data_IF_098883310710
#
_entry.id   IF_098883310710
#
_cell.length_a   1.000
_cell.length_b   1.000
_cell.length_c   1.000
_cell.angle_alpha   90.00
_cell.angle_beta   90.00
_cell.angle_gamma   90.00
#
_symmetry.space_group_name_H-M   'P 1'
#
loop_
_entity.id
_entity.type
_entity.pdbx_description
1 polymer ?
#
# COMPACT_ATOMS: atom_id res chain seq x y z
N UNK A 1 -20.34 -0.06 -10.73
CA UNK A 1 -19.89 -0.06 -9.20
C UNK A 1 -20.44 1.14 -8.47
N UNK A 2 -19.09 2.13 -8.75
CA UNK A 2 -18.56 3.06 -8.25
C UNK A 2 -19.25 4.26 -8.58
N UNK A 3 -19.40 4.27 -9.77
CA UNK A 3 -20.73 5.33 -10.37
C UNK A 3 -21.86 5.44 -9.69
N UNK A 4 -22.39 4.36 -9.17
CA UNK A 4 -23.67 3.98 -8.35
C UNK A 4 -23.61 4.33 -7.28
N UNK A 5 -22.34 3.89 -6.57
CA UNK A 5 -22.62 4.38 -5.42
C UNK A 5 -22.58 6.16 -5.07
N UNK A 6 -21.88 6.62 -5.26
CA UNK A 6 -21.54 7.77 -6.08
C UNK A 6 -22.90 8.72 -5.92
N UNK A 7 -23.58 8.04 -6.95
CA UNK A 7 -25.04 8.67 -7.07
C UNK A 7 -25.99 8.69 -5.56
N UNK A 8 -25.46 7.77 -5.24
CA UNK A 8 -26.25 7.33 -3.83
C UNK A 8 -26.18 7.96 -2.56
N UNK A 9 -24.25 8.39 -2.30
CA UNK A 9 -24.11 8.88 -1.35
C UNK A 9 -23.89 10.23 -1.51
N UNK A 10 -23.99 10.78 -2.80
CA UNK A 10 -23.40 12.18 -2.55
C UNK A 10 -24.29 12.47 -3.78
N UNK A 11 -25.23 13.64 -3.59
CA UNK A 11 -26.60 14.55 -4.10
C UNK A 11 -25.61 15.42 -5.43
N UNK A 12 -24.70 15.74 -5.23
CA UNK A 12 -23.65 17.20 -6.30
C UNK A 12 -22.92 16.60 -7.24
N UNK A 13 -22.55 15.02 -6.74
CA UNK A 13 -21.33 13.87 -7.28
C UNK A 13 -19.90 14.48 -6.90
N UNK A 14 -20.05 15.10 -5.33
CA UNK A 14 -19.27 15.64 -5.26
C UNK A 14 -17.48 14.20 -4.54
N UNK A 15 -16.77 14.10 -5.46
CA UNK A 15 -15.59 13.41 -5.55
C UNK A 15 -14.87 13.78 -4.06
N UNK A 16 -15.20 14.94 -3.46
CA UNK A 16 -14.20 15.13 -2.35
C UNK A 16 -14.88 14.45 -0.88
N UNK A 17 -16.36 14.53 -1.08
CA UNK A 17 -16.89 13.41 0.09
C UNK A 17 -16.55 12.03 -0.38
N UNK A 18 -17.01 11.68 -1.42
CA UNK A 18 -16.90 10.23 -1.72
C UNK A 18 -15.78 9.00 -1.35
N UNK A 19 -14.51 10.42 -1.86
CA UNK A 19 -13.31 9.29 -1.45
C UNK A 19 -13.26 9.06 -0.26
N UNK A 20 -12.86 9.77 0.62
CA UNK A 20 -13.01 9.35 1.98
C UNK A 20 -13.78 8.97 2.86
N UNK A 21 -15.16 8.65 2.18
CA UNK A 21 -16.02 7.96 2.88
C UNK A 21 -15.35 6.18 2.23
N UNK A 22 -15.23 6.59 1.08
CA UNK A 22 -14.69 5.01 0.19
C UNK A 22 -13.45 4.73 0.87
N UNK A 23 -12.81 5.44 1.28
CA UNK A 23 -11.06 5.00 2.00
C UNK A 23 -11.30 4.88 2.97
N UNK A 24 -12.69 5.21 4.26
CA UNK A 24 -12.83 5.02 5.63
C UNK A 24 -13.20 3.39 5.58
N UNK A 25 -13.80 2.67 4.64
CA UNK A 25 -13.84 1.51 4.17
C UNK A 25 -13.10 0.68 4.00
N UNK A 26 -12.06 1.61 2.95
CA UNK A 26 -11.12 0.49 2.02
C UNK A 26 -9.90 0.53 3.50
N UNK A 27 -9.92 1.15 3.56
CA UNK A 27 -8.33 1.45 4.83
C UNK A 27 -8.69 0.31 6.08
N UNK A 28 -10.15 0.92 6.79
CA UNK A 28 -10.65 0.42 7.56
C UNK A 28 -10.43 -1.48 7.75
N UNK A 29 -10.64 -1.78 6.70
CA UNK A 29 -10.60 -3.49 6.04
C UNK A 29 -8.85 -3.54 5.85
N UNK A 30 -8.45 -3.15 5.36
CA UNK A 30 -6.88 -3.32 5.16
C UNK A 30 -5.85 -3.55 6.84
N UNK A 31 -6.28 -2.52 7.83
CA UNK A 31 -6.02 -2.63 8.51
C UNK A 31 -6.80 -3.32 10.03
N UNK A 32 -7.83 -3.58 10.08
CA UNK A 32 -8.68 -4.36 10.96
C UNK A 32 -9.06 -5.86 10.59
N UNK A 33 -8.59 -6.16 9.33
CA UNK A 33 -8.58 -7.52 8.49
C UNK A 33 -7.26 -8.98 8.98
N UNK A 34 -6.01 -7.91 9.61
CA UNK A 34 -5.00 -8.58 10.04
C UNK A 34 -5.41 -8.65 11.20
N UNK A 35 -5.78 -7.59 12.02
CA UNK A 35 -6.51 -7.92 13.90
C UNK A 35 -7.05 -9.04 13.96
N UNK A 36 -8.04 -8.59 13.00
CA UNK A 36 -9.23 -10.59 13.39
C UNK A 36 -8.64 -11.27 13.23
N UNK A 37 -7.75 -11.44 11.60
CA UNK A 37 -6.73 -12.86 11.42
C UNK A 37 -5.96 -13.16 12.61
N UNK A 38 -5.35 -12.65 13.10
CA UNK A 38 -4.79 -12.74 14.42
C UNK A 38 -5.39 -13.47 15.53
N UNK A 39 -6.17 -12.79 16.17
CA UNK A 39 -7.01 -13.25 16.99
C UNK A 39 -7.82 -14.08 16.85
N UNK A 40 -8.44 -14.41 15.44
CA UNK A 40 -9.42 -16.12 15.26
C UNK A 40 -7.94 -17.01 15.43
N UNK A 41 -6.69 -16.92 14.78
CA UNK A 41 -5.84 -18.02 15.18
C UNK A 41 -5.21 -17.92 16.33
N UNK A 42 -5.22 -17.23 17.22
CA UNK A 42 -4.78 -17.09 18.49
C UNK A 42 -5.92 -18.16 19.34
N UNK A 43 -6.93 -17.80 19.27
CA UNK A 43 -8.40 -18.37 19.95
C UNK A 43 -8.61 -19.98 19.43
N UNK A 44 -8.45 -19.97 18.24
CA UNK A 44 -8.60 -21.52 17.66
C UNK A 44 -7.68 -22.21 17.63
N UNK A 45 -6.82 -21.95 17.57
CA UNK A 45 -5.17 -22.12 17.47
C UNK A 45 -4.95 -23.21 15.99
N UNK A 46 -5.38 -22.35 15.20
CA UNK A 46 -5.75 -23.26 13.85
C UNK A 46 -5.64 -22.31 12.54
N UNK A 47 -4.89 -22.31 12.05
CA UNK A 47 -5.13 -20.79 10.57
C UNK A 47 -5.82 -21.42 9.79
N UNK A 48 -6.66 -22.80 10.11
CA UNK A 48 -7.60 -22.71 8.61
C UNK A 48 -8.90 -22.21 9.02
N UNK A 49 -8.96 -21.73 10.06
CA UNK A 49 -10.20 -21.32 10.88
C UNK A 49 -10.50 -19.96 9.77
N UNK A 50 -9.35 -19.21 9.59
CA UNK A 50 -9.71 -17.99 8.63
C UNK A 50 -10.50 -18.26 7.20
N UNK A 51 -9.91 -19.17 6.59
CA UNK A 51 -10.62 -19.55 5.16
C UNK A 51 -12.27 -20.10 5.38
N UNK A 52 -12.46 -20.69 6.57
CA UNK A 52 -13.88 -21.51 6.74
C UNK A 52 -14.63 -19.75 7.52
N UNK A 53 -14.03 -18.81 8.18
CA UNK A 53 -14.93 -17.55 8.16
C UNK A 53 -14.84 -16.54 7.37
N UNK A 54 -13.51 -16.57 6.07
CA UNK A 54 -13.81 -15.88 5.02
C UNK A 54 -15.15 -16.56 4.22
N UNK A 55 -15.13 -17.45 3.79
CA UNK A 55 -16.23 -18.47 2.98
C UNK A 55 -17.46 -18.45 3.93
N UNK A 56 -17.77 -17.88 4.89
CA UNK A 56 -18.78 -18.11 5.85
C UNK A 56 -19.53 -16.25 5.62
N UNK A 57 -18.21 -15.77 5.49
CA UNK A 57 -18.59 -14.19 5.06
C UNK A 57 -18.94 -13.80 4.07
N UNK A 58 -18.61 -14.74 2.78
CA UNK A 58 -18.67 -14.63 1.25
C UNK A 58 -19.82 -15.38 0.95
N UNK A 59 -20.40 -16.02 1.80
CA UNK A 59 -21.67 -16.91 1.63
C UNK A 59 -22.74 -15.55 2.07
N UNK A 60 -22.62 -14.81 3.27
CA UNK A 60 -23.28 -14.10 3.48
C UNK A 60 -23.70 -12.74 2.34
N UNK A 61 -21.93 -12.60 2.03
CA UNK A 61 -22.34 -11.62 1.26
C UNK A 61 -23.19 -11.64 0.21
N UNK A 62 -23.25 -12.73 -0.51
CA UNK A 62 -23.62 -13.32 -1.61
C UNK A 62 -25.34 -13.39 -1.54
N UNK A 63 -25.50 -13.89 -0.31
CA UNK A 63 -27.07 -13.97 -0.10
C UNK A 63 -27.83 -13.07 0.39
N UNK A 64 -27.18 -11.80 0.76
CA UNK A 64 -27.38 -10.13 0.74
C UNK A 64 -27.55 -9.93 -0.29
N UNK A 65 -26.81 -10.09 -1.32
CA UNK A 65 -26.85 -9.63 -2.68
C UNK A 65 -28.03 -10.64 -3.25
N UNK A 66 -27.98 -11.74 -3.26
CA UNK A 66 -29.38 -12.30 -4.20
C UNK A 66 -30.61 -12.37 -3.60
N UNK A 67 -30.78 -11.78 -1.94
CA UNK A 67 -31.80 -11.08 -1.42
C UNK A 67 -32.27 -9.64 -1.80
N UNK A 68 -31.30 -8.82 -1.83
CA UNK A 68 -31.81 -7.83 -2.03
C UNK A 68 -31.52 -7.03 -3.70
N UNK A 69 -30.96 -7.45 -4.77
CA UNK A 69 -30.24 -7.21 -5.59
C UNK A 69 -31.51 -7.64 -6.90
N UNK A 70 -32.72 -7.07 -7.56
CA UNK A 70 -33.68 -7.42 -8.79
C UNK A 70 -32.59 -7.55 -9.99
N UNK A 71 -32.68 -8.12 -10.54
CA UNK A 71 -31.87 -7.96 -11.85
C UNK A 71 -32.26 -6.62 -12.75
N UNK A 72 -31.84 -5.80 -12.25
CA UNK A 72 -31.45 -4.26 -13.59
C UNK A 72 -30.73 -4.23 -14.48
N UNK A 73 -30.99 -4.08 -15.93
CA UNK A 73 -29.98 -3.94 -16.68
C UNK A 73 -29.74 -2.88 -16.86
N UNK A 74 -28.92 -2.19 -16.26
CA UNK A 74 -28.36 -0.42 -16.13
C UNK A 74 -27.69 -0.47 -17.95
N UNK A 75 -27.12 -1.60 -18.57
CA UNK A 75 -26.20 -0.91 -19.60
C UNK A 75 -26.40 -1.70 -20.80
N UNK A 76 -26.22 -1.06 -22.19
CA UNK A 76 -26.19 -1.97 -23.35
C UNK A 76 -25.13 -2.95 -23.09
N UNK A 77 -25.40 -4.39 -23.41
CA UNK A 77 -24.11 -5.03 -23.86
C UNK A 77 -22.95 -4.62 -24.65
N UNK A 78 -21.88 -4.80 -23.65
CA UNK A 78 -20.42 -4.36 -24.38
C UNK A 78 -19.82 -5.47 -25.45
N UNK A 79 -19.67 -5.50 -26.69
CA UNK A 79 -19.36 -6.12 -26.74
C UNK A 79 -18.11 -6.65 -26.37
N UNK A 80 -18.04 -8.11 -26.03
CA UNK A 80 -16.41 -8.85 -25.42
C UNK A 80 -15.02 -8.44 -26.26
N UNK A 81 -15.15 -8.50 -27.13
CA UNK A 81 -14.38 -8.61 -28.60
C UNK A 81 -13.36 -7.08 -28.44
N UNK A 82 -14.03 -6.28 -27.63
CA UNK A 82 -13.08 -5.04 -27.08
C UNK A 82 -12.26 -4.60 -26.14
N UNK A 83 -12.17 -6.28 -25.27
CA UNK A 83 -11.56 -5.98 -24.19
C UNK A 83 -9.86 -6.44 -24.37
N UNK A 84 -8.76 -6.26 -24.37
CA UNK A 84 -7.37 -6.47 -24.36
C UNK A 84 -7.42 -7.69 -23.12
N UNK A 85 -7.84 -8.85 -22.94
CA UNK A 85 -7.59 -9.83 -22.23
C UNK A 85 -5.93 -10.42 -22.65
N UNK A 86 -4.93 -10.40 -23.36
CA UNK A 86 -3.98 -11.00 -23.56
C UNK A 86 -3.19 -9.79 -23.21
N UNK A 87 -3.58 -8.21 -23.36
CA UNK A 87 -2.62 -7.05 -22.51
C UNK A 87 -2.77 -7.41 -21.12
N UNK A 88 -4.16 -7.83 -20.89
CA UNK A 88 -3.78 -7.63 -19.30
C UNK A 88 -3.24 -9.02 -18.35
N UNK A 89 -3.19 -10.09 -19.36
CA UNK A 89 -2.37 -10.96 -18.87
C UNK A 89 -1.11 -10.74 -19.13
N UNK A 90 -0.61 -10.25 -20.13
CA UNK A 90 1.09 -10.28 -20.08
C UNK A 90 1.42 -8.84 -18.75
N UNK A 91 0.61 -7.82 -18.61
CA UNK A 91 1.02 -6.71 -17.78
C UNK A 91 0.84 -7.31 -16.47
N UNK A 92 -0.64 -8.52 -16.36
CA UNK A 92 0.09 -8.84 -14.81
C UNK A 92 1.50 -9.83 -14.89
N UNK A 93 1.44 -10.69 -15.90
CA UNK A 93 2.88 -11.19 -15.52
C UNK A 93 4.10 -10.29 -15.48
N UNK A 94 4.26 -9.83 -16.03
CA UNK A 94 5.58 -8.53 -15.87
C UNK A 94 5.22 -7.94 -14.47
N UNK A 95 3.90 -7.70 -13.77
CA UNK A 95 4.14 -7.00 -12.64
C UNK A 95 4.63 -8.24 -11.61
N UNK A 96 4.27 -9.51 -12.09
CA UNK A 96 4.69 -10.60 -10.90
C UNK A 96 5.73 -10.84 -10.77
N UNK A 97 6.33 -11.09 -12.07
CA UNK A 97 8.09 -10.97 -11.84
C UNK A 97 8.63 -10.00 -11.72
N UNK A 98 7.98 -8.64 -11.96
CA UNK A 98 8.84 -7.97 -10.85
C UNK A 98 9.01 -7.91 -9.36
N UNK A 99 7.49 -8.50 -8.90
CA UNK A 99 7.22 -8.30 -7.33
C UNK A 99 7.92 -9.42 -6.91
N UNK A 100 7.96 -10.94 -7.72
CA UNK A 100 8.91 -11.81 -7.46
C UNK A 100 10.43 -11.22 -7.04
N UNK A 101 10.98 -10.79 -8.10
CA UNK A 101 12.03 -10.45 -7.94
C UNK A 101 12.68 -9.55 -6.65
N UNK A 102 11.82 -8.82 -5.87
CA UNK A 102 12.27 -7.74 -4.81
C UNK A 102 11.82 -8.54 -3.94
N UNK A 103 10.82 -9.35 -3.62
CA UNK A 103 10.18 -10.33 -2.64
C UNK A 103 11.40 -11.40 -2.38
N UNK A 104 11.28 -12.19 -3.37
CA UNK A 104 12.52 -13.59 -3.18
C UNK A 104 14.02 -12.74 -3.76
N UNK A 105 14.39 -12.04 -3.51
CA UNK A 105 15.76 -11.24 -4.32
C UNK A 105 16.92 -11.96 -2.75
N UNK A 106 16.72 -11.22 -1.85
CA UNK A 106 17.02 -11.56 -0.65
C UNK A 106 17.73 -13.16 -0.27
N UNK A 107 16.51 -13.81 -0.73
CA UNK A 107 16.22 -15.88 -0.17
C UNK A 107 17.58 -16.32 -1.52
N UNK A 108 17.26 -15.94 -2.92
CA UNK A 108 18.48 -16.13 -3.94
C UNK A 108 19.43 -15.36 -4.47
N UNK A 109 19.95 -14.54 -2.98
CA UNK A 109 21.09 -13.83 -3.12
C UNK A 109 21.09 -12.81 -4.57
N UNK A 110 19.78 -12.55 -4.75
CA UNK A 110 20.11 -11.23 -6.10
C UNK A 110 19.97 -11.84 -7.74
N UNK A 111 21.22 -10.97 -8.13
CA UNK A 111 21.68 -11.34 -9.52
C UNK A 111 22.81 -13.20 -9.51
N UNK A 112 23.31 -12.95 -8.11
CA UNK A 112 24.07 -14.39 -8.42
C UNK A 112 23.35 -15.65 -8.62
N UNK A 113 21.99 -15.96 -8.23
CA UNK A 113 20.99 -16.93 -8.46
C UNK A 113 20.47 -16.99 -10.04
N UNK A 114 20.94 -18.40 -11.02
CA UNK A 114 20.34 -18.65 -12.12
C UNK A 114 18.75 -18.38 -12.30
N UNK A 115 17.71 -18.64 -11.17
CA UNK A 115 16.84 -18.61 -10.50
C UNK A 115 16.13 -16.83 -10.92
N UNK A 116 17.12 -16.04 -10.51
CA UNK A 116 16.85 -14.01 -10.44
C UNK A 116 17.39 -14.02 -12.18
N UNK A 117 18.38 -14.40 -12.62
CA UNK A 117 19.00 -14.00 -13.80
C UNK A 117 17.92 -14.50 -14.70
N UNK A 118 17.01 -15.88 -14.98
CA UNK A 118 16.10 -15.78 -15.46
C UNK A 118 14.80 -14.86 -15.69
N UNK A 119 14.50 -14.91 -14.24
CA UNK A 119 12.97 -13.90 -13.73
C UNK A 119 13.78 -12.33 -14.75
N UNK A 120 14.65 -11.82 -14.42
CA UNK A 120 15.05 -10.73 -14.93
C UNK A 120 15.04 -10.59 -16.67
N UNK A 121 15.52 -11.56 -17.12
CA UNK A 121 15.23 -12.10 -18.67
C UNK A 121 13.64 -12.09 -19.20
N UNK A 122 12.93 -12.57 -18.19
CA UNK A 122 11.48 -12.78 -18.40
C UNK A 122 11.05 -11.37 -18.39
N UNK A 123 11.14 -11.10 -17.39
CA UNK A 123 11.06 -9.39 -17.17
C UNK A 123 11.18 -8.47 -17.95
N UNK A 124 12.10 -8.44 -18.74
CA UNK A 124 12.89 -7.71 -19.86
C UNK A 124 12.04 -8.26 -21.56
N UNK A 125 11.85 -9.51 -21.84
CA UNK A 125 10.88 -10.17 -22.48
C UNK A 125 9.17 -9.80 -22.79
N UNK A 126 8.91 -9.91 -21.34
CA UNK A 126 7.42 -9.53 -21.41
C UNK A 126 7.47 -7.78 -21.44
N UNK A 127 8.09 -7.52 -20.60
CA UNK A 127 7.98 -6.13 -21.01
C UNK A 127 8.05 -5.49 -22.09
N UNK A 128 8.63 -6.27 -22.79
CA UNK A 128 9.27 -5.64 -24.24
C UNK A 128 7.81 -5.92 -25.25
N UNK A 129 7.00 -7.02 -25.40
CA UNK A 129 5.85 -7.51 -25.32
C UNK A 129 4.91 -6.60 -25.24
N UNK A 130 4.56 -6.30 -24.31
CA UNK A 130 3.45 -5.26 -23.06
C UNK A 130 3.72 -3.97 -23.69
N UNK A 131 4.71 -2.91 -23.96
CA UNK A 131 5.26 -1.70 -24.17
C UNK A 131 4.84 -2.26 -25.99
N UNK A 132 4.88 -2.74 -26.71
CA UNK A 132 5.02 -2.96 -28.26
C UNK A 132 3.04 -3.49 -28.49
N UNK A 133 2.32 -4.12 -27.75
CA UNK A 133 1.18 -4.34 -27.65
C UNK A 133 0.68 -3.08 -27.30
N UNK A 134 0.73 -2.51 -26.01
CA UNK A 134 0.07 -1.10 -26.16
C UNK A 134 -0.06 0.29 -26.93
N UNK A 135 1.04 0.33 -28.22
CA UNK A 135 1.28 1.21 -29.35
C UNK A 135 0.83 0.62 -30.50
N UNK A 136 0.41 -1.02 -30.64
CA UNK A 136 -0.35 -1.37 -32.15
C UNK A 136 -1.56 -2.00 -32.09
N UNK A 137 -2.82 -1.93 -30.35
CA UNK A 137 -4.09 -2.51 -30.49
C UNK A 137 -4.78 -1.20 -30.15
N UNK A 138 -5.86 -1.41 -30.90
CA UNK A 138 -6.57 0.13 -30.50
C UNK A 138 -7.10 0.19 -29.70
N UNK A 139 -7.52 -0.83 -28.54
CA UNK A 139 -8.18 -0.31 -27.42
C UNK A 139 -6.97 -1.44 -26.63
N UNK A 140 -6.08 -1.08 -25.87
CA UNK A 140 -4.71 -1.56 -25.31
C UNK A 140 -5.35 -1.54 -23.75
N UNK A 141 -5.26 -2.09 -22.93
CA UNK A 141 -5.12 -2.72 -21.57
C UNK A 141 -4.44 -1.45 -20.51
N UNK A 142 -3.19 -0.69 -21.11
CA UNK A 142 -2.93 0.57 -20.55
C UNK A 142 -3.00 1.60 -21.67
N UNK A 143 -4.05 2.40 -21.68
CA UNK A 143 -3.79 3.76 -22.98
C UNK A 143 -2.55 4.03 -22.76
N UNK A 144 -2.28 4.68 -24.14
CA UNK A 144 -1.05 5.74 -23.97
C UNK A 144 -1.49 7.34 -23.57
N UNK A 145 -2.84 7.08 -24.06
CA UNK A 145 -3.37 8.67 -24.46
C UNK A 145 -3.14 9.22 -23.02
N UNK A 146 -3.33 8.39 -21.79
CA UNK A 146 -3.08 8.77 -20.00
C UNK A 146 -1.82 9.57 -19.99
N UNK A 147 -0.45 9.03 -20.46
CA UNK A 147 0.57 9.88 -20.81
C UNK A 147 0.96 11.48 -21.29
N UNK A 148 -0.21 11.62 -21.69
CA UNK A 148 0.09 13.10 -22.37
C UNK A 148 -0.30 14.12 -21.37
N UNK A 149 -1.03 13.57 -20.14
CA UNK A 149 -0.56 14.25 -18.78
C UNK A 149 0.40 14.66 -18.30
N UNK A 150 0.81 15.70 -18.45
CA UNK A 150 2.71 16.41 -17.98
C UNK A 150 2.15 15.85 -16.59
N UNK A 151 1.13 16.63 -15.09
CA UNK A 151 1.06 15.79 -14.36
C UNK A 151 1.04 14.89 -13.75
N UNK A 152 0.82 13.78 -14.90
CA UNK A 152 0.45 12.18 -14.13
C UNK A 152 1.69 11.53 -13.52
N UNK A 153 2.61 11.72 -14.22
CA UNK A 153 4.07 11.25 -13.75
C UNK A 153 4.39 11.63 -12.44
N UNK A 154 4.45 13.29 -12.14
CA UNK A 154 4.81 13.74 -10.84
C UNK A 154 3.84 13.26 -9.82
N UNK A 155 2.56 12.92 -10.22
CA UNK A 155 1.44 12.19 -9.32
C UNK A 155 1.63 10.81 -8.95
N UNK A 156 2.16 9.70 -9.99
CA UNK A 156 2.86 8.56 -9.67
C UNK A 156 3.68 8.28 -8.67
N UNK A 157 5.22 9.15 -9.21
CA UNK A 157 6.34 9.38 -8.04
C UNK A 157 5.56 9.85 -6.74
N UNK A 158 4.84 10.36 -6.18
CA UNK A 158 4.36 10.46 -5.18
C UNK A 158 3.45 9.89 -4.19
N UNK A 159 2.60 8.99 -4.84
CA UNK A 159 2.53 7.58 -5.07
C UNK A 159 3.39 6.75 -4.29
N UNK A 160 4.59 6.90 -5.28
CA UNK A 160 5.81 5.98 -4.36
C UNK A 160 6.48 6.23 -3.90
N UNK A 161 6.41 7.52 -3.13
CA UNK A 161 7.22 7.64 -2.25
C UNK A 161 6.02 7.56 -1.10
N UNK A 162 4.81 7.77 -0.79
CA UNK A 162 3.69 7.13 0.02
C UNK A 162 3.96 5.85 0.56
N UNK A 163 4.19 4.64 -0.91
CA UNK A 163 4.52 3.88 -0.66
C UNK A 163 5.57 3.39 0.35
N UNK A 164 7.36 4.03 -0.25
CA UNK A 164 8.03 4.14 0.57
C UNK A 164 8.13 4.68 2.09
N UNK A 165 7.41 5.42 2.38
CA UNK A 165 6.83 5.57 3.15
C UNK A 165 6.06 4.59 4.08
N UNK A 166 5.26 4.08 3.58
CA UNK A 166 4.42 3.41 4.29
C UNK A 166 4.90 1.57 4.31
N UNK A 167 6.23 1.70 3.75
CA UNK A 167 6.58 0.05 3.69
C UNK A 167 7.30 -0.07 4.85
N UNK A 168 8.41 1.06 5.90
CA UNK A 168 9.26 0.92 6.65
C UNK A 168 8.58 -0.03 7.69
N UNK A 169 7.58 0.01 8.38
CA UNK A 169 6.68 -0.88 9.16
C UNK A 169 6.93 -2.41 8.98
N UNK A 170 6.40 -2.65 7.32
CA UNK A 170 6.45 -4.11 7.11
C UNK A 170 7.69 -4.85 7.53
N UNK A 171 8.98 -4.13 7.22
CA UNK A 171 10.26 -4.84 7.53
C UNK A 171 10.74 -4.21 8.57
N UNK A 172 11.14 -2.91 8.93
CA UNK A 172 11.64 -2.62 10.33
C UNK A 172 11.24 -2.46 11.42
N UNK A 173 10.03 -2.39 11.32
CA UNK A 173 9.34 -2.35 12.64
C UNK A 173 8.96 -3.47 13.09
N UNK A 174 8.15 -4.75 11.87
CA UNK A 174 8.76 -5.97 12.55
C UNK A 174 9.75 -6.95 12.73
N UNK A 175 11.09 -6.25 12.59
CA UNK A 175 12.66 -6.59 13.07
C UNK A 175 12.77 -5.96 14.24
N UNK A 176 12.24 -4.81 14.49
CA UNK A 176 12.36 -4.10 15.64
C UNK A 176 11.36 -5.18 16.84
N UNK A 177 9.99 -4.91 16.70
CA UNK A 177 9.42 -5.96 17.82
C UNK A 177 9.26 -6.92 17.97
N UNK A 178 10.09 -7.75 17.07
CA UNK A 178 9.92 -9.46 17.05
C UNK A 178 11.89 -9.95 17.36
N UNK A 179 12.32 -9.13 16.16
CA UNK A 179 13.55 -9.44 16.83
C UNK A 179 14.82 -8.67 17.96
N UNK A 180 14.23 -7.57 18.38
CA UNK A 180 14.87 -7.06 19.36
C UNK A 180 14.36 -6.93 20.65
N UNK A 181 12.71 -6.58 20.91
CA UNK A 181 11.86 -6.89 21.83
C UNK A 181 11.41 -7.75 22.05
N UNK A 182 11.15 -8.94 21.15
CA UNK A 182 10.93 -10.34 21.55
C UNK A 182 9.36 -10.60 21.63
N UNK A 183 8.61 -9.38 21.09
CA UNK A 183 7.05 -9.17 21.20
C UNK A 183 6.85 -10.69 20.63
N UNK A 184 5.78 -11.28 21.40
CA UNK A 184 4.74 -12.26 20.71
C UNK A 184 3.70 -11.38 19.76
N UNK A 185 2.95 -12.11 18.47
CA UNK A 185 2.05 -11.85 17.61
C UNK A 185 1.02 -11.01 17.96
N UNK A 186 0.57 -11.81 19.02
CA UNK A 186 -0.72 -10.87 19.58
C UNK A 186 -0.57 -9.44 20.25
N UNK A 187 0.54 -9.65 20.82
CA UNK A 187 1.33 -8.07 21.54
C UNK A 187 1.11 -7.25 20.25
N UNK A 188 1.82 -7.79 19.32
CA UNK A 188 1.95 -6.37 18.28
C UNK A 188 1.01 -6.34 17.03
N UNK A 189 -0.27 -7.06 17.63
CA UNK A 189 -1.00 -7.12 16.60
C UNK A 189 -2.22 -5.65 16.98
N UNK A 190 -1.80 -5.34 18.30
CA UNK A 190 -2.47 -3.88 18.56
C UNK A 190 -2.41 -2.91 18.07
N UNK A 191 -0.99 -3.03 17.64
CA UNK A 191 -0.15 -1.80 16.74
C UNK A 191 -1.19 -1.38 15.35
N UNK A 192 -2.07 -2.95 14.91
CA UNK A 192 -2.70 -3.08 13.48
C UNK A 192 -4.19 -1.98 13.89
N UNK A 193 -4.46 -2.67 15.08
CA UNK A 193 -5.88 -1.48 15.51
C UNK A 193 -5.42 -0.44 15.69
N UNK A 194 -4.01 0.06 16.54
CA UNK A 194 -4.31 1.58 16.32
C UNK A 194 -4.09 2.53 15.09
N UNK A 195 -3.36 1.31 14.46
CA UNK A 195 -3.20 1.54 12.61
C UNK A 195 -4.79 2.21 12.43
N UNK A 196 -5.92 1.09 12.20
CA UNK A 196 -6.85 0.87 12.00
C UNK A 196 -7.94 2.23 12.64
N UNK A 197 -7.80 2.72 13.90
CA UNK A 197 -8.54 3.86 14.48
C UNK A 197 -7.37 5.34 14.07
N UNK A 198 -6.19 5.18 13.36
CA UNK A 198 -5.45 6.28 13.34
C UNK A 198 -6.30 6.67 11.05
N UNK A 199 -5.91 5.56 10.78
CA UNK A 199 -6.97 5.66 9.34
C UNK A 199 -8.29 6.15 9.23
N UNK A 200 -9.38 5.56 9.94
CA UNK A 200 -10.44 5.87 10.06
C UNK A 200 -10.54 7.60 10.59
N UNK A 201 -9.82 8.05 11.60
CA UNK A 201 -9.54 9.30 12.36
C UNK A 201 -8.97 10.18 10.70
N UNK A 202 -7.92 9.80 9.92
CA UNK A 202 -7.38 10.32 8.89
C UNK A 202 -8.61 10.42 7.89
N UNK A 203 -9.13 9.92 7.54
CA UNK A 203 -10.25 9.89 6.27
C UNK A 203 -11.51 10.61 7.08
N UNK A 204 -11.81 10.56 8.17
CA UNK A 204 -12.96 11.35 8.99
C UNK A 204 -12.09 13.32 8.82
N UNK A 205 -11.06 13.49 9.43
CA UNK A 205 -10.31 14.73 9.21
C UNK A 205 -10.47 14.97 7.51
N UNK A 206 -10.05 14.46 7.11
CA UNK A 206 -10.62 15.08 5.12
C UNK A 206 -11.63 15.40 4.45
N UNK A 207 -12.80 14.65 5.61
CA UNK A 207 -14.15 14.76 5.15
C UNK A 207 -13.92 16.23 5.95
N UNK A 208 -14.13 16.07 7.33
CA UNK A 208 -13.95 17.46 7.93
C UNK A 208 -13.47 19.02 7.03
N UNK A 209 -11.91 18.53 7.22
CA UNK A 209 -11.26 19.50 6.44
C UNK A 209 -11.89 20.04 4.83
N UNK A 210 -12.88 19.07 3.82
CA UNK A 210 -13.26 19.82 2.68
C UNK A 210 -14.59 20.25 2.71
N UNK A 211 -15.50 19.69 3.91
CA UNK A 211 -16.76 19.89 3.54
C UNK A 211 -17.01 21.13 4.48
N UNK A 212 -16.03 21.68 5.69
CA UNK A 212 -16.46 22.03 6.72
C UNK A 212 -16.09 23.54 6.92
N UNK A 213 -14.80 23.27 6.50
CA UNK A 213 -13.25 24.09 6.48
C UNK A 213 -13.47 24.75 5.14
N UNK A 214 -13.86 24.15 3.63
CA UNK A 214 -13.93 24.85 2.55
C UNK A 214 -12.46 24.92 2.15
N UNK A 215 -11.16 24.74 2.76
CA UNK A 215 -9.61 24.50 2.46
C UNK A 215 -8.95 24.18 1.27
N UNK A 216 -8.22 24.72 0.42
CA UNK A 216 -7.80 23.80 -0.34
C UNK A 216 -7.08 22.35 0.31
N UNK A 217 -7.45 21.11 -0.70
CA UNK A 217 -6.75 20.28 -0.58
C UNK A 217 -5.18 19.97 -0.32
N UNK A 218 -4.52 21.14 -0.94
CA UNK A 218 -2.99 21.25 -0.76
C UNK A 218 -2.57 21.00 0.46
N UNK A 219 -2.88 21.96 1.48
CA UNK A 219 -2.06 22.41 2.47
C UNK A 219 -2.17 20.82 3.33
N UNK A 220 -3.73 20.48 3.00
CA UNK A 220 -3.83 18.48 3.64
C UNK A 220 -2.94 17.89 3.60
N UNK A 221 -2.65 17.74 2.06
CA UNK A 221 -1.60 17.06 1.70
C UNK A 221 0.13 17.36 2.06
N UNK A 222 -0.10 18.30 2.78
CA UNK A 222 1.53 18.78 3.54
C UNK A 222 1.20 18.18 4.86
N UNK A 223 -0.28 18.13 5.65
CA UNK A 223 -0.27 17.92 6.66
C UNK A 223 0.01 16.54 6.79
N UNK A 224 -0.54 15.63 5.85
CA UNK A 224 -0.56 14.06 5.82
C UNK A 224 0.88 13.68 5.28
N UNK A 225 1.84 14.90 4.80
CA UNK A 225 3.33 14.42 4.42
C UNK A 225 3.77 14.22 5.90
N UNK A 226 3.97 16.04 6.55
CA UNK A 226 4.34 15.63 7.76
C UNK A 226 4.08 14.94 8.89
N UNK A 227 3.03 14.15 8.58
CA UNK A 227 2.57 13.22 9.97
C UNK A 227 3.16 11.81 9.60
N UNK A 228 3.11 11.37 8.10
CA UNK A 228 4.15 10.26 7.63
C UNK A 228 5.35 10.21 8.04
N UNK A 229 6.00 11.60 7.87
CA UNK A 229 7.38 11.94 8.21
C UNK A 229 7.83 11.90 9.19
N UNK A 230 7.05 12.34 10.31
CA UNK A 230 7.28 12.42 11.83
C UNK A 230 7.30 11.03 12.44
N UNK A 231 6.77 9.78 11.97
CA UNK A 231 6.66 8.34 12.23
C UNK A 231 8.51 7.68 12.20
N UNK A 232 8.91 7.98 10.82
CA UNK A 232 10.31 7.57 10.98
C UNK A 232 11.19 8.18 12.21
N UNK A 233 11.09 9.99 12.06
CA UNK A 233 11.96 10.93 12.85
C UNK A 233 11.54 10.14 14.29
N UNK A 234 10.23 9.71 15.19
CA UNK A 234 9.91 9.17 16.49
C UNK A 234 10.93 8.24 16.32
N UNK A 235 10.63 6.83 15.52
CA UNK A 235 11.16 5.59 15.96
C UNK A 235 12.26 5.68 15.75
N UNK A 236 13.59 7.17 14.86
CA UNK A 236 14.41 6.98 15.03
C UNK A 236 14.81 6.79 16.77
N UNK A 237 14.28 7.85 17.38
CA UNK A 237 14.86 7.92 18.72
C UNK A 237 13.99 7.87 20.29
N UNK A 238 12.98 6.28 19.16
CA UNK A 238 12.42 5.66 20.68
C UNK A 238 13.10 3.86 20.32
N UNK A 239 13.90 3.77 19.37
CA UNK A 239 14.95 2.35 19.04
C UNK A 239 15.84 2.47 20.46
N UNK A 240 15.28 1.48 21.34
CA UNK A 240 16.02 1.06 22.24
C UNK A 240 15.40 -0.30 23.47
N UNK A 241 16.31 -0.61 23.70
CA UNK A 241 16.24 -2.44 24.40
C UNK A 241 15.04 -1.80 25.57
N UNK A 242 14.33 -2.44 25.67
CA UNK A 242 12.92 -2.50 26.90
C UNK A 242 11.96 -1.09 26.63
N UNK A 243 11.74 -1.09 25.29
CA UNK A 243 10.93 -0.31 25.25
C UNK A 243 9.27 -1.16 25.49
N UNK A 244 8.00 0.09 25.90
CA UNK A 244 7.29 -1.03 25.91
C UNK A 244 6.16 -0.61 24.62
N UNK A 245 5.64 -1.52 24.53
CA UNK A 245 5.01 -1.25 23.28
C UNK A 245 3.80 -0.41 22.64
N UNK A 246 3.38 0.16 24.48
CA UNK A 246 2.23 1.12 23.94
C UNK A 246 3.40 2.48 23.43
N UNK A 247 4.78 2.65 23.88
CA UNK A 247 5.68 4.08 23.37
C UNK A 247 5.02 4.02 21.74
N UNK A 248 4.70 2.57 20.47
CA UNK A 248 4.54 2.89 19.46
C UNK A 248 3.27 3.46 18.79
N UNK A 249 2.21 3.35 20.15
CA UNK A 249 0.91 3.82 19.60
C UNK A 249 1.02 4.88 19.10
N UNK A 250 1.25 5.87 19.15
CA UNK A 250 1.44 7.62 18.72
C UNK A 250 2.06 7.60 17.71
N UNK A 251 3.28 6.80 17.37
CA UNK A 251 3.77 6.88 15.81
C UNK A 251 3.59 6.03 14.89
N UNK A 252 2.72 4.87 15.14
CA UNK A 252 1.86 4.05 14.15
C UNK A 252 0.67 4.82 13.96
N UNK A 253 -0.24 5.83 15.00
CA UNK A 253 -1.30 6.08 14.76
C UNK A 253 -1.02 7.72 13.77
N UNK A 254 -0.06 8.31 13.86
CA UNK A 254 0.38 9.25 12.85
C UNK A 254 0.60 9.15 11.48
N UNK A 255 1.43 7.70 11.23
CA UNK A 255 1.71 7.42 10.20
C UNK A 255 0.42 6.66 9.41
N UNK A 256 -0.41 6.06 9.95
CA UNK A 256 -1.52 5.75 9.34
C UNK A 256 -2.66 6.91 9.13
N UNK A 257 -2.44 7.46 10.37
CA UNK A 257 -3.86 9.19 9.88
C UNK A 257 -3.03 10.32 8.80
N UNK A 258 -1.43 10.26 8.31
CA UNK A 258 -1.42 10.53 7.25
C UNK A 258 -1.19 10.12 5.94
N UNK A 259 -1.44 8.65 6.48
CA UNK A 259 -1.37 7.85 4.70
C UNK A 259 -2.60 7.98 4.43
N UNK A 260 -3.93 7.89 4.87
CA UNK A 260 -4.99 8.09 5.04
C UNK A 260 -5.78 9.38 4.57
N UNK A 261 -5.31 10.45 4.93
CA UNK A 261 -5.02 11.68 4.43
C UNK A 261 -3.94 12.22 2.87
N UNK A 262 -2.95 11.10 2.73
CA UNK A 262 -2.88 11.36 1.71
C UNK A 262 -3.80 10.76 0.44
N UNK A 263 -4.07 9.36 0.65
CA UNK A 263 -4.73 8.06 0.33
C UNK A 263 -5.89 9.65 -0.61
N UNK A 264 -7.16 10.30 0.51
CA UNK A 264 -7.91 10.81 -0.18
C UNK A 264 -7.61 11.71 -1.21
N UNK A 265 -6.63 12.29 -0.45
CA UNK A 265 -6.19 13.64 -0.65
C UNK A 265 -5.82 13.59 -2.81
N UNK A 266 -4.63 12.59 -2.51
CA UNK A 266 -4.13 11.92 -4.22
C UNK A 266 -4.90 11.55 -5.67
N UNK A 267 -6.34 10.65 -4.38
CA UNK A 267 -7.39 10.37 -5.45
C UNK A 267 -7.88 11.60 -5.49
N UNK A 268 -8.12 12.43 -5.20
CA UNK A 268 -9.01 13.42 -5.56
C UNK A 268 -7.97 14.35 -6.65
N UNK A 269 -6.68 14.59 -6.19
CA UNK A 269 -6.34 14.95 -6.67
C UNK A 269 -6.00 14.83 -9.03
N UNK A 270 -6.08 13.49 -8.58
CA UNK A 270 -6.51 12.25 -10.06
C UNK A 270 -7.61 13.09 -10.84
N UNK A 271 -8.27 12.94 -9.87
CA UNK A 271 -9.88 13.17 -10.45
C UNK A 271 -9.85 14.76 -11.43
N UNK A 272 -8.96 15.61 -10.60
CA UNK A 272 -9.24 17.30 -11.07
C UNK A 272 -8.14 17.20 -12.10
N UNK A 273 -7.36 16.14 -12.16
CA UNK A 273 -6.25 16.16 -13.42
C UNK A 273 -6.56 15.71 -14.80
N UNK A 274 -7.28 14.44 -14.64
CA UNK A 274 -8.07 13.75 -15.64
C UNK A 274 -8.96 13.78 -15.93
N UNK A 275 -9.91 14.41 -17.14
CA UNK A 275 -11.17 13.95 -17.63
C UNK A 275 -11.72 12.68 -17.15
N UNK A 276 -13.18 12.24 -16.91
CA UNK A 276 -13.62 11.19 -16.34
C UNK A 276 -13.33 9.73 -17.39
N UNK A 277 -13.29 9.95 -18.80
CA UNK A 277 -12.94 9.40 -19.37
C UNK A 277 -11.53 7.97 -19.57
N UNK A 278 -10.57 8.61 -18.70
CA UNK A 278 -9.42 8.37 -18.33
C UNK A 278 -8.84 8.13 -17.00
N UNK A 279 -9.94 8.81 -16.21
CA UNK A 279 -9.46 8.78 -14.78
C UNK A 279 -9.41 7.55 -13.97
N UNK A 280 -10.14 6.46 -14.54
CA UNK A 280 -10.14 4.85 -14.51
C UNK A 280 -8.90 4.61 -14.65
N UNK A 281 -8.51 4.92 -16.08
CA UNK A 281 -6.77 4.78 -16.11
C UNK A 281 -5.95 4.82 -15.09
N UNK A 282 -5.75 6.81 -14.94
CA UNK A 282 -4.68 7.08 -13.84
C UNK A 282 -5.36 6.30 -12.90
N UNK A 283 -6.38 6.03 -11.86
CA UNK A 283 -6.74 4.93 -10.81
C UNK A 283 -5.86 3.69 -10.84
N UNK A 284 -6.29 3.16 -11.82
CA UNK A 284 -5.77 2.03 -11.95
C UNK A 284 -3.80 1.89 -12.35
N UNK A 285 -3.47 2.81 -12.76
CA UNK A 285 -2.36 3.20 -12.92
C UNK A 285 -1.18 3.70 -11.06
N UNK A 286 -2.62 4.35 -10.69
CA UNK A 286 -1.64 4.30 -9.18
C UNK A 286 -2.13 3.11 -8.33
N UNK A 287 -2.72 2.29 -8.81
CA UNK A 287 -3.19 0.92 -7.74
C UNK A 287 -2.30 0.21 -8.11
N UNK A 288 -2.07 -0.07 -9.40
CA UNK A 288 -0.59 -0.98 -10.09
C UNK A 288 0.83 -0.40 -8.97
N UNK A 289 1.35 0.65 -8.93
CA UNK A 289 2.29 1.23 -8.32
C UNK A 289 1.90 1.09 -6.94
N UNK A 290 1.04 1.48 -6.32
CA UNK A 290 1.03 1.49 -4.60
C UNK A 290 0.86 -0.09 -4.32
N UNK A 291 -0.18 -1.02 -4.75
CA UNK A 291 -0.76 -2.22 -4.35
C UNK A 291 0.33 -3.60 -3.94
N UNK A 292 1.30 -3.40 -5.67
CA UNK A 292 1.54 -4.54 -6.36
C UNK A 292 3.72 -4.33 -6.47
N UNK A 293 3.82 -3.92 -7.38
CA UNK A 293 5.49 -3.01 -7.96
C UNK A 293 5.95 -2.47 -6.59
N UNK A 294 5.46 -2.01 -6.21
CA UNK A 294 6.44 -0.23 -5.24
C UNK A 294 6.54 -1.11 -4.38
N UNK A 295 5.43 -1.24 -3.67
CA UNK A 295 5.15 -2.33 -2.10
C UNK A 295 6.49 -3.47 -2.36
N UNK A 296 6.43 -4.05 -3.05
CA UNK A 296 7.56 -5.23 -2.66
C UNK A 296 9.01 -4.65 -3.03
N UNK A 297 9.30 -3.49 -4.08
CA UNK A 297 10.64 -3.26 -4.34
C UNK A 297 10.63 -2.53 -2.87
N UNK A 298 9.68 -1.55 -2.14
CA UNK A 298 10.35 -0.61 -0.92
C UNK A 298 10.56 -1.97 0.38
N UNK A 299 10.08 -2.75 0.18
CA UNK A 299 10.03 -4.30 1.25
C UNK A 299 11.38 -4.71 0.87
N UNK A 300 11.57 -4.99 -0.24
CA UNK A 300 13.21 -5.44 -0.89
C UNK A 300 14.07 -4.83 -0.76
N UNK A 301 14.00 -3.31 -1.08
CA UNK A 301 15.05 -2.60 -0.47
C UNK A 301 15.50 -2.34 0.94
N UNK A 302 14.19 -2.28 1.72
CA UNK A 302 14.90 -2.13 3.34
C UNK A 302 15.12 -3.15 3.65
N UNK A 303 14.71 -4.78 3.20
CA UNK A 303 15.31 -5.86 3.69
C UNK A 303 17.37 -5.89 3.56
N UNK A 304 17.01 -5.64 2.08
CA UNK A 304 18.75 -5.49 1.50
C UNK A 304 19.74 -4.69 2.36
N UNK A 305 18.69 -3.56 2.70
CA UNK A 305 19.55 -2.44 3.26
C UNK A 305 19.86 -2.83 4.88
N UNK A 306 18.98 -3.44 5.32
CA UNK A 306 18.88 -3.76 6.80
C UNK A 306 19.80 -4.72 7.04
N UNK A 307 20.12 -5.84 5.94
CA UNK A 307 21.14 -6.95 5.42
C UNK A 307 22.65 -6.20 5.68
N UNK A 308 22.77 -5.30 4.32
CA UNK A 308 23.47 -4.64 4.12
C UNK A 308 23.68 -3.91 5.72
N UNK A 309 23.91 -3.31 6.25
CA UNK A 309 23.71 -2.60 7.64
C UNK A 309 24.39 -3.33 8.78
N UNK A 310 24.15 -4.32 8.93
CA UNK A 310 24.26 -5.33 9.74
C UNK A 310 25.44 -5.83 8.89
N UNK A 311 25.88 -6.13 7.72
CA UNK A 311 27.01 -6.76 7.81
C UNK A 311 28.63 -5.37 7.41
N UNK A 312 28.23 -4.68 7.31
CA UNK A 312 29.12 -2.88 7.73
C UNK A 312 29.08 -2.89 9.02
N UNK A 313 28.01 -2.71 9.74
CA UNK A 313 28.47 -2.78 11.15
C UNK A 313 29.30 -3.52 12.19
N UNK A 314 28.68 -5.48 11.34
CA UNK A 314 30.38 -6.19 11.89
C UNK A 314 31.28 -5.90 11.56
N UNK A 315 31.57 -5.57 9.94
CA UNK A 315 32.75 -5.27 9.54
C UNK A 315 33.84 -4.40 10.27
N UNK A 316 33.00 -3.26 10.87
CA UNK A 316 33.41 -2.25 12.04
C UNK A 316 33.94 -2.40 12.93
N UNK A 317 34.00 -3.75 13.50
CA UNK A 317 34.95 -4.83 15.03
C UNK A 317 34.32 -4.49 15.93
N UNK A 318 32.63 -3.61 16.09
CA UNK A 318 31.49 -3.72 17.44
C UNK A 318 31.25 -4.40 18.39
N UNK A 319 31.84 -4.49 19.52
CA UNK A 319 31.36 -6.13 20.19
C UNK A 319 29.93 -6.22 20.52
N UNK A 320 28.97 -6.03 19.85
CA UNK A 320 27.73 -6.14 19.87
C UNK A 320 27.31 -7.81 19.87
N UNK A 321 26.39 -7.94 20.87
CA UNK A 321 25.48 -8.66 20.46
C UNK A 321 24.44 -8.71 19.31
N UNK A 322 24.17 -9.87 18.98
CA UNK A 322 23.36 -9.89 17.57
C UNK A 322 22.06 -8.82 17.37
N UNK A 323 22.00 -8.86 19.09
CA UNK A 323 20.55 -7.58 19.06
C UNK A 323 20.82 -6.30 19.09
N UNK A 324 21.80 -6.05 19.43
CA UNK A 324 22.15 -4.73 19.57
C UNK A 324 22.70 -4.31 18.20
N UNK A 325 23.85 -5.48 17.47
CA UNK A 325 23.82 -5.06 16.15
C UNK A 325 22.50 -4.52 15.15
N UNK A 326 21.43 -6.11 15.32
CA UNK A 326 19.99 -5.36 14.67
C UNK A 326 19.62 -3.77 14.73
N UNK A 327 19.25 -3.50 16.27
CA UNK A 327 18.56 -2.44 16.81
C UNK A 327 19.85 -1.33 15.77
N UNK A 328 20.65 -1.30 16.04
CA UNK A 328 21.80 0.01 15.50
C UNK A 328 21.57 0.17 13.79
N UNK A 329 21.25 -1.43 13.16
CA UNK A 329 20.82 -1.48 11.73
C UNK A 329 19.73 -0.92 11.54
N UNK A 330 18.84 -0.90 12.23
CA UNK A 330 17.36 -0.31 12.08
C UNK A 330 17.24 0.66 12.66
N UNK A 331 18.03 1.59 13.16
CA UNK A 331 17.89 3.21 13.73
C UNK A 331 18.60 3.84 12.36
N UNK A 332 19.65 3.19 11.54
CA UNK A 332 20.16 3.66 10.54
C UNK A 332 19.58 4.17 9.86
N UNK A 333 18.93 2.89 9.29
CA UNK A 333 17.64 2.98 8.06
C UNK A 333 16.42 4.03 8.48
N UNK A 334 16.20 4.07 9.90
CA UNK A 334 15.02 4.91 10.16
C UNK A 334 15.55 6.48 9.53
N UNK A 335 17.05 6.77 10.35
CA UNK A 335 17.94 7.97 9.59
C UNK A 335 17.64 8.18 8.11
N UNK A 336 17.83 7.11 7.48
CA UNK A 336 17.88 7.34 6.19
C UNK A 336 16.92 7.12 5.24
N UNK A 337 15.88 6.76 6.12
CA UNK A 337 14.23 7.15 5.63
C UNK A 337 13.69 8.50 6.05
N UNK A 338 14.18 9.28 7.63
CA UNK A 338 14.22 10.71 7.57
C UNK A 338 14.55 11.08 6.36
N UNK A 339 15.72 11.59 6.65
CA UNK A 339 16.38 12.03 5.24
C UNK A 339 16.04 12.45 4.10
N UNK A 340 15.19 10.94 3.60
CA UNK A 340 14.44 10.96 2.60
C UNK A 340 13.28 11.32 2.43
N UNK A 341 12.86 12.07 3.66
CA UNK A 341 11.07 12.00 3.87
C UNK A 341 11.01 13.76 3.79
N UNK A 342 12.56 14.99 4.44
CA UNK A 342 12.46 16.18 4.31
C UNK A 342 13.34 16.40 3.56
#
# INVERSE_FOLDING_TARGET
>A
CMSTIQLWMTSKRDFTIFFPLLYCIVLGNMFLSPWVTEHLIYIYQDWRIINWAMTGALLLVALIVYVTTHDFRFMKPLPFISIDYLGCILWSAWMLEFIFFFTYGEHYNWLDSKIMQMDVLLFIFTGYFCIQRMFHIRHPFIEPAAWKYKRLIPLLILFAFVEFMGSTPKVLQTAFTGGVLHFGTITTNVLNFVEWVGAIAGCLFCLFWCKVLHQKYTRLLTIGVAMMVCYPVMMYFLIHPGLNIEALYLPCFLRSFGNAIFFCMLTVYLEELMPFQHFFMGLTMAGIIRNGPMSAMCSGLYSFGLRYQMADNMSRGLPYDATNLLMLSIRNLYGITCLIGI
#
